data_IF_006706336488
#
_entry.id   IF_006706336488
#
_cell.length_a   1.000
_cell.length_b   1.000
_cell.length_c   1.000
_cell.angle_alpha   90.00
_cell.angle_beta   90.00
_cell.angle_gamma   90.00
#
_symmetry.space_group_name_H-M   'P 1'
#
loop_
_entity.id
_entity.type
_entity.pdbx_description
1 polymer ?
#
# COMPACT_ATOMS: atom_id res chain seq x y z
N UNK A 1 21.19 13.06 -35.13
CA UNK A 1 19.61 13.30 -35.82
C UNK A 1 19.75 14.64 -35.88
N UNK A 2 19.47 15.29 -37.39
CA UNK A 2 18.87 16.46 -37.14
C UNK A 2 17.70 17.39 -36.17
N UNK A 3 18.03 17.83 -34.80
CA UNK A 3 17.03 18.68 -33.93
C UNK A 3 16.41 19.63 -34.97
N UNK A 4 15.34 19.46 -34.72
CA UNK A 4 13.75 19.99 -35.68
C UNK A 4 12.79 19.29 -34.34
N UNK A 5 11.62 20.62 -34.66
CA UNK A 5 10.53 19.68 -33.99
C UNK A 5 9.96 18.96 -34.00
N UNK A 6 9.84 18.39 -35.66
CA UNK A 6 9.01 16.92 -36.11
C UNK A 6 10.13 15.84 -35.23
N UNK A 7 11.55 15.94 -35.54
CA UNK A 7 12.36 14.59 -35.08
C UNK A 7 12.11 14.80 -33.28
N UNK A 8 11.96 16.02 -32.82
CA UNK A 8 12.23 15.66 -31.29
C UNK A 8 10.54 15.34 -30.91
N UNK A 9 9.28 15.40 -31.58
CA UNK A 9 7.87 15.35 -31.33
C UNK A 9 8.00 13.42 -31.68
N UNK A 10 8.76 12.59 -32.89
CA UNK A 10 8.77 11.63 -32.91
C UNK A 10 9.60 10.59 -31.66
N UNK A 11 10.92 11.37 -31.50
CA UNK A 11 11.24 10.94 -30.53
C UNK A 11 10.96 11.03 -29.13
N UNK A 12 9.75 11.95 -28.43
CA UNK A 12 9.23 11.89 -27.50
C UNK A 12 7.58 10.75 -28.26
N UNK A 13 6.98 10.80 -28.78
CA UNK A 13 6.68 9.50 -29.41
C UNK A 13 7.00 8.13 -28.96
N UNK A 14 8.42 8.04 -29.47
CA UNK A 14 9.33 6.73 -28.95
C UNK A 14 9.60 6.62 -27.42
N UNK A 15 9.94 7.58 -26.49
CA UNK A 15 9.88 7.58 -25.66
C UNK A 15 8.88 7.59 -24.73
N UNK A 16 7.41 8.44 -25.02
CA UNK A 16 6.37 7.71 -24.23
C UNK A 16 5.88 6.26 -24.74
N UNK A 17 6.35 6.07 -25.92
CA UNK A 17 6.16 4.31 -26.14
C UNK A 17 6.84 3.02 -24.77
N UNK A 18 8.33 3.79 -24.93
CA UNK A 18 8.87 3.41 -23.62
C UNK A 18 8.33 3.16 -22.50
N UNK A 19 7.64 4.49 -22.16
CA UNK A 19 7.42 4.79 -20.81
C UNK A 19 6.59 4.14 -20.54
N UNK A 20 5.54 3.79 -21.94
CA UNK A 20 3.94 3.25 -20.75
C UNK A 20 4.15 1.48 -20.98
N UNK A 21 5.46 1.21 -22.37
CA UNK A 21 4.93 -0.01 -21.96
C UNK A 21 6.34 -0.87 -20.37
N UNK A 22 6.90 -0.05 -19.93
CA UNK A 22 7.22 0.02 -18.45
C UNK A 22 6.51 0.23 -17.50
N UNK A 23 5.60 1.19 -17.62
CA UNK A 23 4.54 1.34 -16.65
C UNK A 23 3.88 0.17 -16.82
N UNK A 24 2.90 -0.21 -18.14
CA UNK A 24 2.26 -1.49 -18.16
C UNK A 24 3.00 -2.53 -17.64
N UNK A 25 3.95 -3.10 -17.92
CA UNK A 25 4.69 -3.86 -17.96
C UNK A 25 5.11 -4.45 -15.99
N UNK A 26 5.20 -3.27 -15.30
CA UNK A 26 5.16 -3.09 -13.71
C UNK A 26 3.85 -3.67 -13.05
N UNK A 27 3.72 -4.59 -12.11
CA UNK A 27 3.73 -5.31 -11.50
C UNK A 27 3.33 -4.37 -10.24
N UNK A 28 2.68 -4.04 -9.50
CA UNK A 28 2.84 -3.25 -7.80
C UNK A 28 1.92 -4.64 -7.66
N UNK A 29 1.83 -4.18 -6.05
CA UNK A 29 1.61 -5.34 -4.76
C UNK A 29 1.16 -4.49 -3.99
N UNK A 30 0.70 -3.54 -3.59
CA UNK A 30 0.10 -2.47 -2.86
C UNK A 30 -1.26 -3.02 -2.75
N UNK A 31 -2.34 -3.32 -3.99
CA UNK A 31 -3.27 -3.53 -4.11
C UNK A 31 -4.24 -5.10 -4.00
N UNK A 32 -3.15 -5.49 -2.86
CA UNK A 32 -3.36 -6.83 -2.07
C UNK A 32 -3.89 -6.72 -1.23
N UNK A 33 -2.94 -5.21 -0.26
CA UNK A 33 -3.73 -4.72 1.11
C UNK A 33 -3.62 -3.35 1.44
N UNK A 34 -3.87 -2.56 0.31
CA UNK A 34 -4.90 -1.28 0.33
C UNK A 34 -5.74 -1.43 -1.03
N UNK A 35 -7.02 -0.30 -0.43
CA UNK A 35 -7.77 -0.37 -1.08
C UNK A 35 -7.66 0.76 -1.70
N UNK A 36 -7.85 1.17 -3.29
CA UNK A 36 -8.33 2.12 -4.25
C UNK A 36 -8.92 3.30 -4.00
N UNK A 37 -8.71 4.76 -3.29
CA UNK A 37 -9.60 5.47 -2.98
C UNK A 37 -9.61 6.15 -4.22
N UNK A 38 -10.68 7.22 -4.81
CA UNK A 38 -10.29 8.40 -6.02
C UNK A 38 -10.45 9.54 -5.13
N UNK A 39 -9.81 10.24 -5.14
CA UNK A 39 -9.88 11.65 -4.39
C UNK A 39 -9.70 13.06 -5.06
N UNK A 40 -10.39 14.33 -4.69
CA UNK A 40 -11.31 14.96 -6.04
C UNK A 40 -10.91 16.04 -5.16
N UNK A 41 -10.62 16.51 -3.67
CA UNK A 41 -10.33 17.41 -2.74
C UNK A 41 -8.48 17.50 -2.41
N UNK A 42 -8.07 18.35 -1.76
CA UNK A 42 -6.64 18.74 -1.33
C UNK A 42 -6.37 17.41 -0.30
N UNK A 43 -7.44 17.17 0.63
CA UNK A 43 -7.31 15.82 1.46
C UNK A 43 -8.57 15.81 1.66
N UNK A 44 -8.88 13.89 2.07
CA UNK A 44 -10.22 13.37 1.98
C UNK A 44 -10.17 12.92 3.38
N UNK A 45 -11.85 12.99 3.87
CA UNK A 45 -11.94 12.54 5.36
C UNK A 45 -12.40 11.39 4.97
N UNK A 46 -12.25 10.44 5.82
CA UNK A 46 -12.90 8.57 5.63
C UNK A 46 -13.90 8.74 7.22
N UNK A 47 -15.21 9.39 7.19
CA UNK A 47 -16.52 9.07 8.24
C UNK A 47 -16.88 7.97 8.93
N UNK A 48 -16.35 6.73 7.31
CA UNK A 48 -16.73 5.39 7.87
C UNK A 48 -15.82 4.67 8.29
N UNK A 49 -14.62 4.83 8.41
CA UNK A 49 -13.47 4.38 9.51
C UNK A 49 -13.83 4.24 10.47
N UNK A 50 -14.01 2.99 10.95
CA UNK A 50 -14.78 2.79 12.68
C UNK A 50 -15.76 1.95 12.91
N UNK A 51 -16.71 1.19 11.76
CA UNK A 51 -17.34 0.61 11.86
C UNK A 51 -17.57 -0.36 10.49
N UNK A 52 -17.90 -1.91 10.38
CA UNK A 52 -18.17 -2.77 9.54
C UNK A 52 -19.47 -3.08 9.62
N UNK A 53 -20.06 -2.76 8.87
CA UNK A 53 -21.31 -2.36 8.28
C UNK A 53 -21.71 -4.22 8.23
N UNK A 54 -23.10 -4.32 9.07
CA UNK A 54 -24.06 -5.71 9.17
C UNK A 54 -25.61 -5.71 8.69
N UNK A 55 -25.72 -7.04 8.13
CA UNK A 55 -27.08 -7.12 8.49
C UNK A 55 -27.40 -7.86 9.06
N UNK A 56 -28.68 -7.00 10.01
CA UNK A 56 -29.16 -7.70 11.33
C UNK A 56 -31.05 -7.83 10.67
N UNK A 57 -31.37 -9.10 11.41
CA UNK A 57 -32.70 -9.31 11.48
C UNK A 57 -33.31 -8.25 11.14
N UNK A 58 -34.57 -8.18 10.43
CA UNK A 58 -35.65 -7.37 10.48
C UNK A 58 -36.66 -7.46 11.87
N UNK A 59 -36.37 -7.19 13.10
CA UNK A 59 -37.34 -7.13 14.19
C UNK A 59 -38.45 -5.92 14.65
N UNK A 60 -37.74 -4.90 13.79
CA UNK A 60 -38.85 -3.53 14.03
C UNK A 60 -38.66 -2.16 13.02
N UNK A 61 -38.79 -1.41 13.56
CA UNK A 61 -38.27 0.01 12.30
C UNK A 61 -36.89 -0.01 12.03
N UNK A 62 -36.86 0.30 11.50
CA UNK A 62 -35.19 0.80 10.60
C UNK A 62 -34.17 1.00 12.23
N UNK A 63 -33.16 0.21 12.61
CA UNK A 63 -32.29 1.31 13.22
C UNK A 63 -31.10 1.54 12.41
N UNK A 64 -31.35 2.90 12.30
CA UNK A 64 -30.01 3.32 11.45
C UNK A 64 -29.13 3.64 12.63
N UNK A 65 -28.06 2.65 11.98
CA UNK A 65 -26.31 2.97 12.92
C UNK A 65 -25.84 4.31 12.35
N UNK A 66 -25.66 5.06 13.43
CA UNK A 66 -25.27 6.59 13.11
C UNK A 66 -23.55 6.15 13.45
N UNK A 67 -23.67 5.94 11.91
CA UNK A 67 -21.46 6.07 11.78
C UNK A 67 -21.37 7.12 12.87
N UNK A 68 -20.06 6.77 13.41
CA UNK A 68 -19.47 7.87 14.42
C UNK A 68 -18.30 8.66 13.07
N UNK A 69 -18.42 9.76 13.64
CA UNK A 69 -17.10 10.75 12.32
C UNK A 69 -16.14 10.30 12.99
N UNK A 70 -15.19 10.20 12.36
CA UNK A 70 -13.77 9.94 12.68
C UNK A 70 -12.77 11.05 11.38
N UNK A 71 -12.24 12.25 12.63
CA UNK A 71 -11.64 13.40 11.99
C UNK A 71 -9.81 12.29 11.07
N UNK A 72 -10.45 11.39 10.65
CA UNK A 72 -9.08 11.11 9.77
C UNK A 72 -8.96 11.47 8.41
N UNK A 73 -8.32 11.65 8.32
CA UNK A 73 -7.79 12.92 7.10
C UNK A 73 -6.05 12.38 6.67
N UNK A 74 -6.35 11.63 5.12
CA UNK A 74 -5.38 11.16 4.19
C UNK A 74 -5.04 12.97 3.60
N UNK A 75 -4.01 13.72 3.81
CA UNK A 75 -3.74 14.94 3.18
C UNK A 75 -2.98 14.29 1.62
N UNK A 76 -3.13 14.86 0.14
CA UNK A 76 -2.56 14.39 -0.85
C UNK A 76 -0.88 14.99 -0.75
N UNK A 77 -0.19 14.02 -1.66
CA UNK A 77 1.29 14.82 -1.89
C UNK A 77 1.15 15.10 -3.21
N UNK A 78 1.95 15.77 -3.63
CA UNK A 78 2.51 15.94 -4.81
C UNK A 78 3.97 15.57 -4.80
N UNK A 79 3.91 14.26 -6.15
CA UNK A 79 5.37 13.70 -6.40
C UNK A 79 5.64 14.01 -8.30
N UNK A 80 6.97 13.97 -8.24
CA UNK A 80 7.75 13.99 -9.47
C UNK A 80 8.91 13.48 -9.85
N UNK A 81 8.98 12.87 -11.06
CA UNK A 81 10.48 12.18 -11.56
C UNK A 81 10.77 13.21 -12.81
N UNK A 82 11.63 13.94 -12.90
CA UNK A 82 12.31 14.54 -14.14
C UNK A 82 13.99 14.35 -14.17
N UNK A 83 13.77 14.12 -15.67
CA UNK A 83 15.16 13.93 -16.09
C UNK A 83 15.60 15.24 -17.28
N UNK A 84 16.81 15.59 -16.83
CA UNK A 84 17.12 16.39 -18.63
C UNK A 84 18.35 15.68 -19.11
N UNK A 85 18.26 15.62 -20.70
CA UNK A 85 19.04 15.44 -21.46
C UNK A 85 19.59 16.24 -22.05
N UNK A 86 21.20 16.67 -22.30
CA UNK A 86 21.74 17.37 -23.07
C UNK A 86 21.51 17.49 -24.53
N UNK A 87 20.93 18.48 -25.24
CA UNK A 87 20.93 18.37 -26.54
C UNK A 87 22.01 17.61 -27.32
N UNK A 88 23.33 18.31 -27.02
CA UNK A 88 24.27 17.40 -28.29
C UNK A 88 24.21 15.72 -27.82
N UNK A 89 24.13 15.06 -26.66
CA UNK A 89 23.99 14.06 -26.87
C UNK A 89 22.08 13.51 -27.22
N UNK A 90 21.17 14.13 -27.30
CA UNK A 90 19.92 13.92 -28.00
C UNK A 90 20.30 14.13 -30.01
N UNK A 91 21.49 14.60 -30.17
CA UNK A 91 21.77 15.21 -31.54
C UNK A 91 22.54 13.60 -31.95
N UNK A 92 23.77 13.10 -31.18
CA UNK A 92 23.93 12.01 -31.05
C UNK A 92 23.86 10.99 -30.58
N UNK A 93 22.61 11.13 -30.22
CA UNK A 93 21.72 9.73 -29.89
C UNK A 93 21.05 9.11 -30.79
N UNK A 94 21.90 8.26 -32.00
CA UNK A 94 21.78 7.14 -32.70
C UNK A 94 21.24 5.93 -32.46
N UNK A 95 21.27 5.48 -31.11
CA UNK A 95 20.77 3.89 -30.53
C UNK A 95 20.31 3.86 -29.94
N UNK A 96 19.94 4.86 -29.52
CA UNK A 96 18.42 4.61 -28.26
C UNK A 96 18.93 4.75 -26.80
N UNK A 97 19.90 5.01 -26.43
CA UNK A 97 21.13 5.42 -25.11
C UNK A 97 20.16 5.74 -23.41
N UNK A 98 19.12 6.25 -24.50
CA UNK A 98 18.41 7.05 -23.07
C UNK A 98 16.80 5.90 -23.28
N UNK A 99 16.49 4.77 -23.98
CA UNK A 99 15.22 4.32 -24.03
C UNK A 99 15.42 3.37 -22.07
N UNK A 100 16.52 3.34 -21.69
CA UNK A 100 16.24 2.30 -20.73
C UNK A 100 16.37 3.69 -19.34
N UNK A 101 16.40 4.62 -18.97
CA UNK A 101 16.19 5.85 -18.14
C UNK A 101 14.63 5.88 -18.39
N UNK A 102 14.09 6.17 -19.97
CA UNK A 102 12.75 6.82 -19.95
C UNK A 102 11.59 5.64 -19.28
N UNK A 103 12.47 4.12 -19.61
CA UNK A 103 11.78 2.63 -19.18
C UNK A 103 11.59 2.63 -17.54
N UNK A 104 12.88 3.22 -16.91
CA UNK A 104 13.13 3.25 -15.38
C UNK A 104 11.82 4.14 -15.31
N UNK A 105 11.67 5.73 -15.61
CA UNK A 105 10.69 6.16 -15.16
C UNK A 105 9.51 5.72 -15.08
N UNK A 106 8.64 4.86 -15.89
CA UNK A 106 7.80 4.39 -16.01
C UNK A 106 7.48 3.31 -15.73
N UNK A 107 8.42 2.72 -14.79
CA UNK A 107 8.46 1.60 -13.76
C UNK A 107 8.61 2.08 -12.35
N UNK A 108 9.24 3.24 -12.47
CA UNK A 108 8.82 3.95 -11.17
C UNK A 108 7.98 4.06 -10.73
N UNK A 109 7.04 5.53 -11.57
CA UNK A 109 5.80 5.78 -11.83
C UNK A 109 4.70 4.83 -11.55
N UNK A 110 4.63 3.69 -11.92
CA UNK A 110 3.78 2.75 -11.72
C UNK A 110 4.17 1.92 -10.49
N UNK A 111 5.34 1.32 -9.58
CA UNK A 111 5.69 1.13 -8.62
C UNK A 111 5.45 2.21 -7.17
N UNK A 112 5.89 3.37 -7.44
CA UNK A 112 5.23 4.27 -6.68
C UNK A 112 4.25 3.97 -5.42
N UNK A 113 3.22 3.43 -5.76
CA UNK A 113 2.17 3.50 -5.04
C UNK A 113 2.89 2.29 -4.15
N UNK A 114 3.68 1.16 -3.82
CA UNK A 114 4.49 0.40 -2.94
C UNK A 114 4.73 1.07 -2.31
N UNK A 115 5.35 1.63 -2.66
CA UNK A 115 6.50 2.92 -1.85
C UNK A 115 6.09 3.44 -0.70
N UNK A 116 4.53 3.74 -1.19
CA UNK A 116 3.93 4.53 -0.07
C UNK A 116 3.02 3.60 0.84
N UNK A 117 2.59 2.71 0.52
CA UNK A 117 1.60 1.62 1.40
C UNK A 117 2.78 0.63 2.11
N UNK A 118 3.37 0.21 1.72
CA UNK A 118 4.41 -0.82 1.89
C UNK A 118 4.99 -0.03 3.88
N UNK A 119 5.70 0.90 3.79
CA UNK A 119 6.18 1.19 4.86
C UNK A 119 5.19 2.00 5.53
N UNK A 120 3.95 1.93 5.86
CA UNK A 120 2.82 1.86 6.66
C UNK A 120 2.64 0.66 7.73
N UNK A 121 2.89 -0.31 7.33
CA UNK A 121 2.70 -1.70 8.06
C UNK A 121 4.17 -1.66 9.33
N UNK A 122 5.22 -0.95 8.67
CA UNK A 122 6.09 -0.85 9.99
C UNK A 122 6.25 0.64 10.87
N UNK A 123 5.87 1.25 9.98
CA UNK A 123 4.76 2.73 10.60
C UNK A 123 4.02 2.72 11.61
N UNK A 124 2.97 1.71 11.29
CA UNK A 124 1.86 1.40 12.16
C UNK A 124 1.69 1.36 13.83
N UNK A 125 3.37 0.78 14.07
CA UNK A 125 3.62 0.91 15.73
C UNK A 125 3.72 2.38 15.98
N UNK A 126 3.63 3.10 15.39
CA UNK A 126 4.63 4.47 15.82
C UNK A 126 3.31 5.72 15.01
N UNK A 127 2.59 5.61 14.37
CA UNK A 127 2.00 6.12 13.45
C UNK A 127 0.28 6.08 14.22
N UNK A 128 -0.28 7.35 14.24
CA UNK A 128 -1.72 6.74 14.70
C UNK A 128 -3.07 6.82 13.39
N UNK A 129 -3.71 5.66 14.33
CA UNK A 129 -5.34 5.83 12.96
C UNK A 129 -6.47 6.57 12.94
N UNK A 130 -7.48 5.98 12.90
CA UNK A 130 -8.33 6.79 12.66
C UNK A 130 -9.22 6.93 14.22
N UNK A 131 -8.82 5.92 15.39
CA UNK A 131 -9.31 6.35 16.64
C UNK A 131 -8.32 7.01 17.67
N UNK A 132 -7.23 7.36 17.12
CA UNK A 132 -6.34 7.94 17.76
C UNK A 132 -5.54 6.99 18.56
N UNK A 133 -5.43 6.12 18.37
CA UNK A 133 -4.24 4.57 18.80
C UNK A 133 -3.43 4.54 17.51
N UNK A 134 -1.96 3.77 17.87
CA UNK A 134 -1.26 3.13 16.90
C UNK A 134 -2.07 2.39 15.63
N UNK A 135 -1.93 2.06 15.01
CA UNK A 135 -2.34 1.60 13.73
C UNK A 135 -2.20 -0.01 14.85
N UNK A 136 -0.82 -0.40 15.34
CA UNK A 136 -0.44 -1.72 15.66
C UNK A 136 -0.46 -0.85 17.45
N UNK A 137 -1.44 -1.27 18.19
CA UNK A 137 -1.79 -1.54 19.46
C UNK A 137 -2.28 -2.03 20.47
N UNK A 138 -1.86 -2.14 21.92
CA UNK A 138 -2.50 -2.81 22.29
C UNK A 138 -3.91 -2.58 23.22
N UNK A 139 -4.48 -0.94 22.69
CA UNK A 139 -5.04 -0.21 23.79
C UNK A 139 -6.27 0.29 22.67
N UNK A 140 -6.77 -0.63 21.67
CA UNK A 140 -7.77 0.32 20.64
C UNK A 140 -9.38 0.06 21.47
N UNK A 141 -9.89 1.54 21.60
CA UNK A 141 -11.31 1.14 22.17
C UNK A 141 -12.46 0.82 21.39
N UNK A 142 -12.74 -0.04 22.15
CA UNK A 142 -14.26 -0.64 21.14
C UNK A 142 -15.38 -0.62 22.68
N UNK A 143 -16.96 -0.49 22.07
CA UNK A 143 -18.15 -1.27 22.89
C UNK A 143 -18.16 -2.60 23.46
N UNK A 144 -18.37 -2.90 24.57
CA UNK A 144 -18.79 -4.53 25.06
C UNK A 144 -20.12 -4.24 25.19
N UNK A 145 -20.33 -5.93 25.05
CA UNK A 145 -22.02 -5.68 25.31
C UNK A 145 -22.91 -5.11 25.87
N UNK A 146 -22.89 -4.44 26.91
CA UNK A 146 -23.21 -3.43 27.61
C UNK A 146 -23.21 -1.86 27.20
N UNK A 147 -22.13 -1.72 26.64
CA UNK A 147 -22.18 -0.33 25.59
C UNK A 147 -21.13 0.28 26.64
N UNK A 148 -20.20 -0.38 27.43
CA UNK A 148 -19.04 0.12 28.19
C UNK A 148 -17.70 0.32 26.96
N UNK A 149 -17.10 0.83 27.32
CA UNK A 149 -15.63 0.91 26.78
C UNK A 149 -14.40 -0.13 27.74
N UNK A 150 -13.81 -1.13 26.45
CA UNK A 150 -13.01 -1.97 26.91
C UNK A 150 -11.81 -1.84 25.36
N UNK A 151 -10.62 -2.40 25.95
CA UNK A 151 -9.46 -1.94 25.00
C UNK A 151 -9.54 -3.84 24.34
N UNK A 152 -8.66 -3.05 22.66
CA UNK A 152 -8.92 -4.44 22.14
C UNK A 152 -7.46 -4.43 21.60
N UNK A 153 -6.49 -5.34 21.56
CA UNK A 153 -4.83 -5.39 20.83
C UNK A 153 -4.89 -6.09 19.64
N UNK A 154 -4.47 -5.51 18.30
CA UNK A 154 -4.18 -6.25 17.35
C UNK A 154 -2.79 -6.34 17.23
N UNK A 155 -1.79 -6.57 18.35
CA UNK A 155 -0.46 -6.63 18.16
C UNK A 155 0.40 -7.48 18.84
N UNK A 156 1.48 -8.26 18.65
CA UNK A 156 2.15 -9.08 19.53
C UNK A 156 3.63 -7.82 19.53
N UNK A 157 4.02 -8.00 20.89
CA UNK A 157 5.55 -7.21 20.91
C UNK A 157 6.81 -7.94 20.89
N UNK A 158 7.66 -7.75 20.89
CA UNK A 158 9.23 -8.13 20.45
C UNK A 158 9.89 -6.88 19.75
N UNK A 159 11.88 -7.79 19.83
CA UNK A 159 12.68 -7.17 19.21
C UNK A 159 12.87 -7.53 17.90
N UNK A 160 12.18 -8.39 17.46
CA UNK A 160 12.35 -9.14 15.72
C UNK A 160 11.84 -7.97 14.70
N UNK A 161 12.37 -7.73 13.80
CA UNK A 161 12.12 -7.23 12.34
C UNK A 161 10.07 -8.04 12.51
N UNK A 162 9.39 -6.89 12.38
CA UNK A 162 8.08 -7.12 12.20
C UNK A 162 7.70 -8.15 11.19
N UNK A 163 6.59 -8.92 11.37
CA UNK A 163 5.48 -9.59 10.27
C UNK A 163 4.00 -9.33 10.53
N UNK A 164 3.30 -9.23 9.45
CA UNK A 164 2.10 -9.24 9.75
C UNK A 164 1.07 -9.85 8.96
N UNK A 165 0.27 -10.09 9.86
CA UNK A 165 -1.72 -10.85 9.29
C UNK A 165 -2.45 -10.42 9.06
N UNK A 166 -3.00 -10.20 7.71
CA UNK A 166 -4.36 -9.53 7.17
C UNK A 166 -5.02 -10.33 6.85
N UNK A 167 -6.06 -9.62 6.57
CA UNK A 167 -7.83 -9.96 6.73
C UNK A 167 -7.83 -9.20 5.21
N UNK A 168 -7.76 -9.53 4.08
CA UNK A 168 -7.77 -8.98 2.61
C UNK A 168 -8.77 -9.58 1.57
N UNK A 169 -9.83 -10.21 2.36
CA UNK A 169 -10.91 -11.14 1.68
C UNK A 169 -12.09 -10.18 1.00
N UNK A 170 -11.83 -8.96 2.04
CA UNK A 170 -13.22 -8.07 1.83
C UNK A 170 -13.01 -6.78 0.66
N UNK A 171 -13.62 -5.73 0.46
CA UNK A 171 -13.87 -4.87 -0.36
C UNK A 171 -12.36 -3.86 0.19
N UNK A 172 -12.90 -4.00 1.54
CA UNK A 172 -12.55 -2.89 2.83
C UNK A 172 -10.81 -3.37 3.06
N UNK A 173 -10.02 -2.87 2.71
CA UNK A 173 -8.54 -3.43 3.20
C UNK A 173 -7.86 -2.39 4.14
N UNK A 174 -7.26 -3.26 5.08
CA UNK A 174 -6.27 -2.50 6.24
C UNK A 174 -6.00 -1.34 5.92
N UNK A 175 -5.24 -1.13 4.53
CA UNK A 175 -4.87 0.00 4.39
C UNK A 175 -5.64 0.72 3.09
N UNK A 176 -5.37 2.24 2.56
CA UNK A 176 -5.69 3.13 1.94
C UNK A 176 -4.87 3.62 0.84
N UNK A 177 -5.26 3.51 -0.22
CA UNK A 177 -4.51 4.35 -1.21
C UNK A 177 -5.02 5.19 -1.69
N UNK A 178 -5.12 6.60 -1.73
CA UNK A 178 -5.78 7.71 -2.31
C UNK A 178 -5.07 8.08 -3.39
N UNK A 179 -5.84 8.03 -4.69
CA UNK A 179 -5.00 8.60 -5.58
C UNK A 179 -5.93 9.84 -6.50
N UNK A 180 -5.03 11.11 -6.30
CA UNK A 180 -5.87 12.17 -7.09
C UNK A 180 -5.49 12.19 -8.10
N UNK A 181 -4.40 12.58 -8.82
CA UNK A 181 -3.57 12.39 -10.12
C UNK A 181 -2.58 11.68 -10.86
N UNK A 182 -3.42 10.55 -11.72
CA UNK A 182 -2.55 9.50 -12.10
C UNK A 182 -1.45 9.63 -12.70
N UNK A 183 -0.07 9.56 -12.84
CA UNK A 183 1.19 9.48 -12.88
C UNK A 183 1.32 10.05 -14.51
N UNK A 184 1.31 11.31 -14.98
CA UNK A 184 1.62 11.77 -16.41
C UNK A 184 3.18 11.79 -16.86
N UNK A 185 3.17 11.36 -17.68
CA UNK A 185 4.97 11.49 -18.46
C UNK A 185 4.50 12.81 -19.87
N UNK A 186 5.50 14.31 -19.20
CA UNK A 186 5.27 14.97 -19.96
C UNK A 186 6.38 15.59 -20.15
N UNK A 187 6.84 16.03 -21.85
CA UNK A 187 8.35 17.05 -22.06
C UNK A 187 7.79 18.45 -22.27
N UNK A 188 9.11 18.67 -21.31
CA UNK A 188 9.68 20.28 -22.02
C UNK A 188 11.24 20.22 -23.29
N UNK A 189 10.33 20.63 -24.05
CA UNK A 189 11.34 20.04 -25.57
C UNK A 189 11.45 21.12 -26.74
N UNK A 190 10.62 22.30 -26.70
CA UNK A 190 10.56 22.87 -27.65
C UNK A 190 12.01 23.60 -27.80
N UNK A 191 12.32 24.29 -28.65
CA UNK A 191 13.58 24.73 -29.26
C UNK A 191 13.33 26.11 -28.80
N UNK A 192 12.30 26.91 -28.14
CA UNK A 192 12.01 28.31 -27.81
C UNK A 192 12.17 28.09 -26.08
N UNK A 193 11.96 26.70 -25.75
CA UNK A 193 11.89 26.58 -24.20
C UNK A 193 13.12 27.01 -23.31
N UNK A 194 12.55 27.90 -22.06
CA UNK A 194 13.96 28.59 -21.52
C UNK A 194 14.61 27.45 -21.22
N UNK A 195 14.87 26.47 -20.39
CA UNK A 195 15.78 25.45 -20.34
C UNK A 195 16.71 25.09 -21.38
N UNK A 196 16.07 24.90 -22.92
CA UNK A 196 17.04 24.62 -24.30
C UNK A 196 17.74 26.09 -24.17
N UNK A 197 17.30 27.42 -24.24
CA UNK A 197 17.59 28.49 -24.05
C UNK A 197 19.29 28.49 -23.09
N UNK A 198 18.98 28.36 -21.98
CA UNK A 198 19.92 28.80 -20.78
C UNK A 198 20.55 27.44 -20.27
N UNK A 199 19.84 26.20 -20.44
CA UNK A 199 21.01 24.76 -20.19
C UNK A 199 21.02 23.87 -21.26
N UNK A 200 20.85 24.03 -23.02
CA UNK A 200 21.37 23.26 -23.61
C UNK A 200 20.59 22.62 -23.34
N UNK A 201 19.14 21.87 -22.76
CA UNK A 201 18.97 20.71 -22.16
C UNK A 201 17.47 20.92 -22.70
N UNK A 202 16.83 19.04 -23.05
CA UNK A 202 15.78 18.88 -23.24
C UNK A 202 14.72 18.16 -22.14
N UNK A 203 14.08 18.19 -21.47
CA UNK A 203 13.75 17.87 -20.10
C UNK A 203 12.67 16.69 -20.07
N UNK A 204 12.28 16.02 -19.60
CA UNK A 204 11.18 14.97 -19.34
C UNK A 204 10.89 14.60 -18.09
N UNK A 205 9.37 14.87 -17.70
CA UNK A 205 8.53 14.64 -16.58
C UNK A 205 7.63 13.76 -16.37
N UNK A 206 7.78 13.41 -14.97
CA UNK A 206 6.53 12.83 -14.55
C UNK A 206 5.87 13.56 -13.60
N UNK A 207 4.57 13.53 -13.26
CA UNK A 207 4.06 13.71 -12.22
C UNK A 207 2.70 13.11 -11.61
N UNK A 208 2.86 13.27 -10.60
CA UNK A 208 1.29 12.24 -9.70
C UNK A 208 1.15 13.37 -8.37
N UNK A 209 -0.52 12.97 -7.86
CA UNK A 209 -0.80 13.50 -6.97
C UNK A 209 -1.29 12.35 -6.09
N UNK A 210 -1.17 11.61 -5.00
CA UNK A 210 -1.83 10.81 -4.20
C UNK A 210 -1.10 10.42 -2.71
N UNK A 211 -1.63 9.96 -1.76
CA UNK A 211 -0.92 9.84 -0.75
C UNK A 211 -1.95 8.14 -0.52
N UNK A 212 -0.86 7.61 1.00
CA UNK A 212 -1.45 6.47 1.32
C UNK A 212 -1.96 6.38 3.22
N UNK A 213 -2.50 5.91 3.47
CA UNK A 213 -3.08 5.69 5.13
C UNK A 213 -3.49 4.69 5.55
N UNK A 214 -3.90 4.31 6.70
CA UNK A 214 -4.24 3.69 7.62
C UNK A 214 -5.78 3.50 6.99
N UNK A 215 -6.61 1.93 7.37
CA UNK A 215 -7.70 1.85 7.29
C UNK A 215 -8.40 1.21 8.73
N UNK A 216 -9.27 0.35 8.73
CA UNK A 216 -9.59 -0.42 9.56
C UNK A 216 -8.18 -1.81 10.14
N UNK A 217 -8.15 -1.04 11.55
CA UNK A 217 -6.71 -1.97 12.22
C UNK A 217 -7.85 -2.98 12.53
N UNK A 218 -8.62 -3.44 13.00
CA UNK A 218 -9.26 -4.53 13.33
C UNK A 218 -8.87 -5.72 12.23
N UNK A 219 -8.59 -5.54 10.11
CA UNK A 219 -8.15 -6.63 9.70
C UNK A 219 -6.69 -6.33 9.38
N UNK A 220 -6.15 -6.30 10.60
CA UNK A 220 -4.31 -6.54 10.71
C UNK A 220 -3.77 -6.41 11.92
N UNK A 221 -2.95 -7.47 11.99
CA UNK A 221 -2.55 -7.74 13.01
C UNK A 221 -0.74 -7.69 12.72
N UNK A 222 -0.47 -7.32 13.55
CA UNK A 222 1.45 -6.88 13.56
C UNK A 222 2.16 -7.57 14.81
N UNK A 223 2.89 -8.06 14.27
CA UNK A 223 3.98 -9.25 15.59
C UNK A 223 5.65 -8.25 15.40
N UNK A 224 5.95 -8.33 16.28
CA UNK A 224 7.16 -7.93 16.62
C UNK A 224 7.97 -9.18 17.86
N UNK A 225 7.43 -10.19 17.59
CA UNK A 225 7.78 -11.81 18.22
C UNK A 225 8.01 -12.66 17.18
N UNK A 226 9.14 -13.66 17.65
CA UNK A 226 9.78 -14.67 16.46
C UNK A 226 8.54 -15.26 15.70
N UNK A 227 8.68 -15.18 14.89
CA UNK A 227 7.38 -15.64 13.90
C UNK A 227 7.60 -17.34 13.63
N UNK A 228 7.20 -18.00 14.63
CA UNK A 228 7.07 -19.30 14.98
C UNK A 228 5.32 -19.62 14.84
N UNK A 229 5.28 -21.20 14.90
CA UNK A 229 4.04 -21.69 15.04
C UNK A 229 2.98 -21.02 16.23
N UNK A 230 3.49 -20.82 17.53
CA UNK A 230 3.04 -20.47 18.67
C UNK A 230 2.62 -19.40 18.52
N UNK A 231 3.29 -18.23 18.31
CA UNK A 231 2.84 -17.04 17.58
C UNK A 231 2.30 -16.56 16.42
N UNK A 232 2.37 -17.54 15.42
CA UNK A 232 1.03 -17.46 13.99
C UNK A 232 -0.14 -18.04 14.60
N UNK A 233 -0.29 -18.97 15.16
CA UNK A 233 -1.56 -19.42 15.86
C UNK A 233 -2.05 -18.18 16.89
N UNK A 234 -1.40 -17.67 18.01
CA UNK A 234 -1.94 -16.88 18.48
C UNK A 234 -2.78 -15.22 17.89
N UNK A 235 -1.58 -14.75 16.83
CA UNK A 235 -2.16 -14.09 16.35
C UNK A 235 -3.70 -14.02 14.86
N UNK A 236 -3.57 -15.83 14.32
CA UNK A 236 -4.52 -16.08 14.14
C UNK A 236 -6.05 -15.92 15.09
N UNK A 237 -5.63 -16.44 16.39
CA UNK A 237 -6.88 -16.79 17.25
C UNK A 237 -7.39 -15.26 17.45
N UNK A 238 -6.47 -14.32 17.82
CA UNK A 238 -7.06 -12.96 18.06
C UNK A 238 -7.70 -12.40 17.45
N UNK A 239 -7.13 -12.13 15.55
CA UNK A 239 -7.69 -11.50 14.12
C UNK A 239 -9.19 -12.52 14.63
N UNK A 240 -9.16 -13.57 14.50
CA UNK A 240 -10.53 -14.36 14.04
C UNK A 240 -11.37 -14.13 15.96
N UNK A 241 -11.33 -14.04 16.77
CA UNK A 241 -12.02 -13.51 18.00
C UNK A 241 -12.09 -12.38 17.94
N UNK A 242 -12.10 -11.28 16.90
CA UNK A 242 -12.06 -9.97 16.98
C UNK A 242 -13.56 -9.88 16.84
N UNK A 243 -14.16 -8.84 18.06
CA UNK A 243 -15.48 -8.65 17.70
C UNK A 243 -15.54 -7.09 17.72
N UNK A 244 -16.57 -6.28 17.35
CA UNK A 244 -16.70 -4.65 17.28
C UNK A 244 -17.51 -4.51 18.19
N UNK A 245 -17.84 -3.64 18.31
CA UNK A 245 -19.29 -2.49 18.88
C UNK A 245 -20.33 -4.04 19.34
N UNK A 246 -20.62 -3.41 20.70
CA UNK A 246 -21.36 -4.24 21.39
C UNK A 246 -21.32 -5.27 21.20
N UNK A 247 -20.04 -6.28 21.09
CA UNK A 247 -19.63 -7.46 21.27
C UNK A 247 -19.90 -8.47 19.53
N UNK A 248 -20.09 -7.65 18.98
CA UNK A 248 -20.66 -8.19 17.44
C UNK A 248 -19.40 -8.78 16.91
N UNK A 249 -19.55 -10.21 16.45
CA UNK A 249 -18.95 -11.25 15.90
C UNK A 249 -18.39 -10.33 14.47
N UNK A 250 -16.63 -10.05 14.32
CA UNK A 250 -16.31 -9.60 12.66
C UNK A 250 -16.19 -10.17 11.72
N UNK A 251 -16.26 -11.38 11.88
CA UNK A 251 -16.00 -12.33 10.83
C UNK A 251 -14.90 -12.81 10.51
N UNK A 252 -13.92 -11.99 10.87
CA UNK A 252 -11.89 -11.84 10.30
C UNK A 252 -11.69 -13.40 10.01
N UNK A 253 -11.56 -13.03 8.73
CA UNK A 253 -10.60 -14.45 7.97
C UNK A 253 -8.94 -14.17 7.57
N UNK A 254 -7.92 -14.41 8.49
CA UNK A 254 -6.37 -13.92 8.12
C UNK A 254 -6.27 -14.80 7.15
N UNK A 255 -5.91 -14.11 5.62
CA UNK A 255 -5.55 -14.93 4.63
C UNK A 255 -4.19 -14.56 3.80
N UNK A 256 -3.98 -13.77 4.27
CA UNK A 256 -2.26 -12.86 4.06
C UNK A 256 -0.98 -12.94 5.19
N UNK A 257 -0.78 -13.50 5.34
CA UNK A 257 0.88 -13.29 5.97
C UNK A 257 1.85 -12.55 4.90
N UNK A 258 2.19 -10.93 5.61
CA UNK A 258 2.87 -10.34 4.95
C UNK A 258 4.68 -10.43 5.53
N UNK A 259 5.99 -10.77 4.86
CA UNK A 259 7.01 -10.18 5.91
C UNK A 259 8.09 -9.65 4.86
N UNK A 260 8.77 -8.83 5.87
CA UNK A 260 10.53 -8.70 5.47
C UNK A 260 11.22 -9.59 4.91
N UNK A 261 12.48 -9.16 3.69
CA UNK A 261 13.34 -10.63 3.41
C UNK A 261 13.86 -11.49 4.53
N UNK A 262 14.05 -10.67 5.77
CA UNK A 262 14.66 -11.24 7.17
C UNK A 262 13.63 -12.28 7.64
N UNK A 263 11.89 -12.48 7.34
CA UNK A 263 11.14 -13.55 7.94
C UNK A 263 10.90 -14.23 6.84
N UNK A 264 11.16 -14.22 5.52
CA UNK A 264 10.70 -15.10 4.48
C UNK A 264 11.43 -16.66 4.89
N UNK A 265 12.35 -16.93 5.46
CA UNK A 265 12.28 -18.74 5.87
C UNK A 265 11.47 -19.33 6.50
N UNK A 266 11.22 -18.21 7.94
CA UNK A 266 10.11 -18.56 8.95
C UNK A 266 8.75 -18.24 8.47
N UNK A 267 8.87 -17.27 7.73
CA UNK A 267 7.53 -17.36 6.84
C UNK A 267 6.91 -18.89 6.21
N UNK A 268 8.04 -19.10 5.12
CA UNK A 268 8.02 -20.28 4.80
C UNK A 268 7.72 -21.69 5.48
N UNK A 269 8.36 -21.69 6.42
CA UNK A 269 8.30 -23.03 7.88
C UNK A 269 6.44 -22.77 8.44
N UNK A 270 6.40 -21.78 8.48
CA UNK A 270 5.05 -21.24 9.04
C UNK A 270 3.95 -21.86 8.12
N UNK A 271 3.24 -20.89 6.87
CA UNK A 271 2.38 -21.14 6.30
C UNK A 271 2.61 -22.00 4.98
N UNK A 272 3.86 -22.57 4.36
CA UNK A 272 4.19 -22.81 2.80
C UNK A 272 4.39 -24.41 3.08
N UNK A 273 5.42 -25.32 3.77
CA UNK A 273 6.03 -26.36 4.10
C UNK A 273 4.48 -26.96 4.46
N UNK A 274 4.75 -28.63 4.38
CA UNK A 274 3.50 -28.87 4.63
C UNK A 274 4.45 -30.31 5.57
N UNK A 275 5.36 -29.92 6.04
CA UNK A 275 6.05 -30.46 7.01
C UNK A 275 6.40 -29.64 8.03
N UNK A 276 6.77 -29.84 9.03
CA UNK A 276 7.60 -29.55 10.53
C UNK A 276 9.11 -30.25 9.99
N UNK A 277 9.81 -29.92 10.67
CA UNK A 277 11.73 -30.55 10.81
C UNK A 277 11.50 -31.52 11.40
N UNK A 278 10.73 -32.06 12.88
CA UNK A 278 10.63 -33.41 12.97
C UNK A 278 9.77 -34.63 12.01
N UNK A 279 9.33 -34.14 10.66
CA UNK A 279 8.48 -35.24 9.97
C UNK A 279 6.92 -35.00 10.30
N UNK A 280 6.43 -34.53 11.45
CA UNK A 280 5.01 -33.91 11.33
C UNK A 280 4.10 -33.18 10.36
N UNK A 281 3.00 -33.15 10.11
CA UNK A 281 2.17 -32.49 9.19
C UNK A 281 2.34 -31.22 9.77
N UNK A 282 2.32 -29.68 9.18
CA UNK A 282 2.40 -28.75 9.61
C UNK A 282 0.81 -28.37 9.69
N UNK A 283 0.03 -28.11 10.19
CA UNK A 283 -1.80 -27.78 10.22
C UNK A 283 -1.58 -26.21 10.07
N UNK A 284 -0.38 -25.33 9.80
CA UNK A 284 -0.86 -23.90 9.37
C UNK A 284 -0.80 -24.45 7.44
N UNK A 285 0.11 -24.95 7.00
CA UNK A 285 0.29 -25.24 5.79
C UNK A 285 -0.92 -24.64 5.09
N UNK A 286 -1.02 -23.68 4.03
CA UNK A 286 -2.14 -23.41 3.59
C UNK A 286 -3.04 -21.96 3.96
N UNK A 287 -2.89 -22.02 5.43
CA UNK A 287 -3.96 -21.10 5.97
C UNK A 287 -3.73 -19.38 5.87
N UNK A 288 -2.41 -19.34 5.18
CA UNK A 288 -2.26 -17.77 4.68
C UNK A 288 -1.50 -17.99 3.39
N UNK A 289 -1.72 -17.14 2.29
CA UNK A 289 -0.57 -16.75 1.22
C UNK A 289 0.67 -16.46 2.48
N UNK A 290 1.80 -15.99 1.64
CA UNK A 290 2.83 -15.64 2.07
C UNK A 290 3.36 -14.92 0.86
N UNK A 291 3.58 -13.98 1.36
CA UNK A 291 3.97 -12.28 0.50
C UNK A 291 5.18 -12.05 1.45
N UNK A 292 6.28 -11.99 0.34
CA UNK A 292 7.60 -11.25 1.26
C UNK A 292 8.08 -10.03 0.01
N UNK A 293 7.96 -9.05 0.75
CA UNK A 293 7.77 -7.93 0.70
C UNK A 293 8.92 -6.98 0.58
N UNK A 294 10.16 -6.81 -0.05
CA UNK A 294 11.43 -6.46 -0.10
C UNK A 294 11.34 -4.63 0.32
N UNK A 295 10.22 -4.28 0.02
CA UNK A 295 10.33 -2.44 0.84
C UNK A 295 9.75 -3.04 2.32
N UNK A 296 9.67 -3.85 3.20
CA UNK A 296 10.08 -3.71 4.28
C UNK A 296 11.32 -4.53 5.42
N UNK A 297 12.20 -4.50 3.99
CA UNK A 297 13.74 -4.66 4.64
C UNK A 297 14.05 -3.79 5.27
#
# INVERSE_FOLDING_TARGET
MEVNAANLRSLFTGFRTVFNQAFDGATPTWDQVAMLTQSTTSEEQYPWLGELPGIKEWVGDRVIENLTTHDFTIKNKEFELTVGIKRPRIEDDRYGVYKPVVAEMGRAARMHPDQLVWPLLNGGFATKCYDNQFFFDTDHPVLDEAGAETSVSNMQAGANPAWFLLDTTRMIKPLIYQERKPYKFVPLQDETDANVFMRNEYVYGVDGRSNAGYGLWQLAFGSKGTLDDANYEAARAAMTGLKGDYGRPLGITPNLLVVGPTNEGAGRRAVVNTKKAGGSDNEWAGTAKLMVVPWLA
#
